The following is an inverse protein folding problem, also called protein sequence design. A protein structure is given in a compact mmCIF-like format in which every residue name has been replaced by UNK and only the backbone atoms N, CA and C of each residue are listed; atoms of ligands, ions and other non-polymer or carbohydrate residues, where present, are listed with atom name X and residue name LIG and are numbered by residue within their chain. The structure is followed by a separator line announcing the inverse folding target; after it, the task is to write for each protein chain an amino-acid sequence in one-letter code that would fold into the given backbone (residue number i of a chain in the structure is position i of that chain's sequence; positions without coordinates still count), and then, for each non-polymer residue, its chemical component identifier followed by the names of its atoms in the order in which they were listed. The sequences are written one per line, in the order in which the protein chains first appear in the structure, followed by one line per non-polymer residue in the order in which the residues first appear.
data_IF_568876943238
#
_entry.id   IF_568876943238
#
_cell.length_a   1.000
_cell.length_b   1.000
_cell.length_c   1.000
_cell.angle_alpha   90.00
_cell.angle_beta   90.00
_cell.angle_gamma   90.00
#
_symmetry.space_group_name_H-M   'P 1'
#
loop_
_entity.id
_entity.type
_entity.pdbx_description
1 polymer ?
#
# COMPACT_ATOMS: atom_id res chain seq x y z
N UNK A 1 -10.01 6.36 42.94
CA UNK A 1 -11.51 6.15 42.37
C UNK A 1 -12.32 4.95 42.81
N UNK A 2 -12.64 4.76 43.91
CA UNK A 2 -14.02 5.31 44.67
C UNK A 2 -15.53 5.10 44.03
N UNK A 3 -16.04 3.94 44.71
CA UNK A 3 -17.65 3.87 44.53
C UNK A 3 -18.03 2.36 45.31
N UNK A 4 -18.23 2.42 46.25
CA UNK A 4 -19.80 2.79 47.07
C UNK A 4 -20.40 1.21 46.81
N UNK A 5 -20.47 0.53 48.00
CA UNK A 5 -21.70 0.83 48.90
C UNK A 5 -23.21 0.54 48.50
N UNK A 6 -23.32 -0.67 48.66
CA UNK A 6 -24.78 -1.27 48.92
C UNK A 6 -25.04 -2.51 50.06
N UNK A 7 -25.40 -1.66 50.88
CA UNK A 7 -26.03 -2.08 52.42
C UNK A 7 -27.21 -3.11 51.61
N UNK A 8 -26.94 -4.25 52.25
CA UNK A 8 -28.87 -5.14 52.28
C UNK A 8 -28.52 -5.54 53.99
N UNK A 9 -29.71 -5.01 54.55
CA UNK A 9 -30.23 -5.60 55.59
C UNK A 9 -30.40 -6.75 56.22
N UNK A 10 -29.83 -7.26 57.09
CA UNK A 10 -29.66 -8.58 57.72
C UNK A 10 -31.00 -8.44 58.79
N UNK A 11 -31.98 -8.64 58.66
CA UNK A 11 -32.67 -8.36 59.94
C UNK A 11 -32.41 -9.56 61.20
N UNK A 12 -31.60 -9.12 62.20
CA UNK A 12 -31.50 -10.03 63.54
C UNK A 12 -32.94 -10.25 63.73
N UNK A 13 -33.58 -11.63 63.88
CA UNK A 13 -34.69 -11.42 64.92
C UNK A 13 -34.37 -12.82 65.13
N UNK A 14 -34.16 -12.82 66.44
CA UNK A 14 -34.38 -13.69 67.68
C UNK A 14 -33.86 -15.05 67.81
N UNK A 15 -32.84 -15.60 68.24
CA UNK A 15 -32.29 -17.00 68.52
C UNK A 15 -33.16 -17.54 70.26
N UNK A 16 -34.12 -18.64 69.97
CA UNK A 16 -34.50 -18.85 70.86
C UNK A 16 -34.01 -19.23 71.75
N UNK A 17 -34.45 -18.95 73.21
CA UNK A 17 -33.88 -19.65 74.67
C UNK A 17 -33.06 -21.24 74.66
N UNK A 18 -31.92 -21.67 75.24
CA UNK A 18 -31.96 -22.83 75.40
C UNK A 18 -32.80 -23.13 76.34
N UNK A 19 -33.57 -24.65 76.51
CA UNK A 19 -33.65 -25.69 77.16
C UNK A 19 -35.19 -24.95 78.88
N UNK A 20 -36.39 -25.37 78.02
CA UNK A 20 -37.46 -25.71 79.22
C UNK A 20 -37.01 -27.54 79.37
N UNK A 21 -36.60 -27.77 80.05
CA UNK A 21 -36.84 -29.16 80.39
C UNK A 21 -38.29 -28.94 81.09
N UNK A 22 -39.18 -30.03 81.13
CA UNK A 22 -40.16 -29.98 81.50
C UNK A 22 -40.87 -31.54 81.84
N UNK A 23 -41.01 -32.09 83.34
CA UNK A 23 -40.64 -32.82 83.76
C UNK A 23 -41.63 -34.26 83.08
N UNK A 24 -40.74 -35.76 82.86
CA UNK A 24 -41.99 -37.19 82.27
C UNK A 24 -42.43 -36.85 83.83
N UNK A 25 -43.41 -36.85 84.21
CA UNK A 25 -44.36 -37.52 85.27
C UNK A 25 -45.15 -38.68 84.92
N UNK A 26 -45.13 -40.19 85.01
CA UNK A 26 -45.45 -41.33 85.28
C UNK A 26 -46.52 -41.56 84.02
N UNK A 27 -46.35 -42.94 83.66
CA UNK A 27 -47.32 -44.20 83.99
C UNK A 27 -46.81 -45.04 83.83
N UNK A 28 -46.08 -45.70 84.82
CA UNK A 28 -45.80 -47.04 85.01
C UNK A 28 -47.18 -48.01 84.39
N UNK A 29 -46.75 -48.54 83.14
CA UNK A 29 -47.38 -50.06 83.18
C UNK A 29 -47.09 -51.30 83.65
N UNK A 30 -47.02 -51.64 84.89
CA UNK A 30 -46.72 -53.14 85.39
C UNK A 30 -47.47 -54.06 84.43
N UNK A 31 -46.77 -55.00 83.58
CA UNK A 31 -47.76 -56.14 83.16
C UNK A 31 -47.84 -56.92 84.07
N UNK A 32 -49.13 -56.75 84.83
CA UNK A 32 -50.07 -57.77 85.94
C UNK A 32 -50.34 -58.32 84.63
N UNK A 33 -49.85 -59.85 84.54
CA UNK A 33 -51.07 -60.75 83.76
C UNK A 33 -52.18 -60.97 85.00
N UNK A 34 -53.37 -60.27 84.54
CA UNK A 34 -54.57 -60.81 85.30
C UNK A 34 -55.42 -61.66 84.08
N UNK A 35 -55.78 -62.88 84.66
CA UNK A 35 -56.61 -64.10 83.60
C UNK A 35 -58.28 -63.41 83.89
N UNK A 36 -58.71 -63.69 82.64
CA UNK A 36 -59.85 -63.22 83.18
C UNK A 36 -60.78 -64.48 84.10
N UNK A 37 -61.32 -64.61 85.23
CA UNK A 37 -61.88 -65.77 85.74
C UNK A 37 -63.58 -65.42 85.40
N UNK A 38 -64.08 -66.78 84.77
CA UNK A 38 -65.70 -66.69 84.82
C UNK A 38 -66.22 -66.57 86.01
N UNK A 39 -67.30 -65.56 85.92
CA UNK A 39 -68.27 -65.49 86.99
C UNK A 39 -69.74 -65.10 85.82
N UNK A 40 -70.27 -65.91 85.34
CA UNK A 40 -71.60 -65.92 84.66
C UNK A 40 -72.72 -66.03 86.05
N UNK A 41 -73.83 -65.41 86.12
CA UNK A 41 -74.77 -65.19 86.90
C UNK A 41 -75.07 -64.42 88.33
N UNK A 42 -75.78 -63.12 87.65
CA UNK A 42 -77.27 -63.20 88.54
C UNK A 42 -78.09 -61.59 88.44
N UNK A 43 -79.21 -61.84 87.53
CA UNK A 43 -79.89 -60.81 87.77
C UNK A 43 -80.44 -60.43 88.68
N UNK A 44 -79.92 -59.20 89.09
CA UNK A 44 -81.39 -58.62 90.18
C UNK A 44 -81.64 -56.98 90.20
N UNK A 45 -82.85 -57.35 89.33
CA UNK A 45 -83.94 -56.51 90.06
C UNK A 45 -83.42 -55.24 90.77
N UNK A 46 -83.67 -54.02 89.96
CA UNK A 46 -83.03 -52.76 91.15
C UNK A 46 -84.21 -52.04 90.42
N UNK A 47 -85.55 -51.66 92.13
CA UNK A 47 -86.35 -50.68 91.97
C UNK A 47 -85.98 -49.38 91.39
N UNK A 48 -86.78 -48.84 90.24
CA UNK A 48 -86.42 -47.59 89.78
C UNK A 48 -86.86 -46.61 90.39
N UNK A 49 -86.46 -45.52 90.63
CA UNK A 49 -87.14 -44.14 91.14
C UNK A 49 -86.48 -43.69 89.94
N UNK A 50 -87.15 -42.65 89.61
CA UNK A 50 -87.24 -41.53 87.68
C UNK A 50 -85.61 -41.09 88.23
N UNK A 51 -85.13 -40.69 89.53
CA UNK A 51 -84.00 -40.17 89.31
C UNK A 51 -82.68 -41.04 89.05
N UNK A 52 -82.84 -42.42 89.37
CA UNK A 52 -81.45 -43.52 89.26
C UNK A 52 -81.32 -43.34 87.34
N UNK A 53 -82.67 -43.82 86.96
CA UNK A 53 -82.46 -43.94 85.33
C UNK A 53 -82.05 -42.71 84.52
N UNK A 54 -82.28 -41.28 85.27
CA UNK A 54 -81.76 -40.00 84.33
C UNK A 54 -80.43 -40.03 84.53
N UNK A 55 -79.39 -40.09 85.99
CA UNK A 55 -78.15 -40.26 86.04
C UNK A 55 -77.70 -41.59 85.21
N UNK A 56 -78.18 -42.67 85.17
CA UNK A 56 -77.71 -43.96 84.15
C UNK A 56 -77.87 -43.25 82.68
N UNK A 57 -78.69 -42.73 82.60
CA UNK A 57 -78.83 -42.20 80.76
C UNK A 57 -77.62 -41.06 80.84
N UNK A 58 -77.56 -40.13 81.86
CA UNK A 58 -76.78 -39.00 81.66
C UNK A 58 -74.98 -39.95 81.69
N UNK A 59 -74.85 -41.02 82.50
CA UNK A 59 -73.59 -41.58 82.39
C UNK A 59 -73.51 -41.84 81.13
N UNK A 60 -74.32 -42.80 80.69
CA UNK A 60 -74.46 -43.40 79.12
C UNK A 60 -73.65 -42.80 78.34
N UNK A 61 -74.51 -41.74 78.17
CA UNK A 61 -74.12 -40.75 77.42
C UNK A 61 -73.07 -39.68 77.43
N UNK A 62 -72.82 -39.44 78.69
CA UNK A 62 -70.87 -39.24 78.69
C UNK A 62 -70.25 -39.61 78.32
N UNK A 63 -69.78 -41.42 78.68
CA UNK A 63 -69.08 -42.60 78.22
C UNK A 63 -69.05 -42.63 76.84
N UNK A 64 -70.38 -42.22 75.92
CA UNK A 64 -70.31 -42.45 74.27
C UNK A 64 -69.60 -41.13 73.68
N UNK A 65 -69.87 -40.07 74.70
CA UNK A 65 -69.35 -38.67 74.21
C UNK A 65 -67.56 -38.54 74.15
N UNK A 66 -67.15 -39.17 75.86
CA UNK A 66 -65.64 -39.02 76.05
C UNK A 66 -65.06 -40.49 74.71
N UNK A 67 -65.79 -41.54 74.18
CA UNK A 67 -65.18 -42.46 73.54
C UNK A 67 -65.38 -41.78 72.42
N UNK A 68 -66.49 -41.05 71.74
CA UNK A 68 -66.23 -40.09 70.63
C UNK A 68 -65.03 -39.12 70.62
N UNK A 69 -64.86 -38.61 71.55
CA UNK A 69 -63.55 -37.64 71.64
C UNK A 69 -62.46 -38.33 71.85
N UNK A 70 -62.36 -39.21 71.78
CA UNK A 70 -61.27 -40.27 72.49
C UNK A 70 -60.52 -40.63 70.57
N UNK A 71 -61.78 -41.04 69.69
CA UNK A 71 -61.85 -41.51 68.55
C UNK A 71 -61.05 -40.07 67.65
N UNK A 72 -61.89 -39.46 67.94
CA UNK A 72 -61.54 -37.69 67.23
C UNK A 72 -60.17 -37.57 67.30
N UNK A 73 -60.01 -37.19 68.62
CA UNK A 73 -58.27 -37.11 68.93
C UNK A 73 -57.31 -37.97 68.27
N UNK A 74 -57.18 -39.44 68.69
CA UNK A 74 -56.86 -40.35 67.57
C UNK A 74 -56.85 -39.80 65.94
N UNK A 75 -57.57 -39.54 65.37
CA UNK A 75 -58.01 -38.95 64.08
C UNK A 75 -57.64 -38.10 63.50
N UNK A 76 -57.28 -36.79 64.70
CA UNK A 76 -56.40 -36.05 64.46
C UNK A 76 -55.00 -35.67 64.78
N UNK A 77 -54.70 -36.34 65.52
CA UNK A 77 -53.34 -37.52 65.91
C UNK A 77 -52.67 -37.64 64.98
N UNK A 78 -53.39 -38.50 63.79
CA UNK A 78 -53.02 -39.22 62.80
C UNK A 78 -52.72 -38.23 61.50
N UNK A 79 -53.84 -37.61 61.24
CA UNK A 79 -53.65 -35.95 60.61
C UNK A 79 -52.69 -35.68 60.34
N UNK A 80 -52.14 -34.89 61.62
CA UNK A 80 -51.17 -34.21 61.75
C UNK A 80 -49.94 -35.03 61.74
N UNK A 81 -49.56 -36.71 61.73
CA UNK A 81 -48.98 -37.30 61.71
C UNK A 81 -48.35 -37.30 60.05
N UNK A 82 -49.41 -37.21 59.76
CA UNK A 82 -49.55 -37.51 57.90
C UNK A 82 -49.37 -35.76 57.64
N UNK A 83 -49.51 -34.69 57.63
CA UNK A 83 -49.37 -33.54 57.34
C UNK A 83 -47.58 -33.60 57.58
N UNK A 84 -47.36 -34.04 59.08
CA UNK A 84 -45.67 -33.41 59.72
C UNK A 84 -44.63 -34.09 58.36
N UNK A 85 -45.21 -35.56 58.03
CA UNK A 85 -43.84 -36.06 57.09
C UNK A 85 -44.72 -35.56 55.55
N UNK A 86 -45.85 -35.02 55.18
CA UNK A 86 -45.88 -33.81 54.01
C UNK A 86 -44.54 -33.12 53.97
N UNK A 87 -45.12 -32.44 54.96
CA UNK A 87 -44.02 -31.15 55.34
C UNK A 87 -42.62 -31.31 55.30
N UNK A 88 -42.19 -32.16 56.06
CA UNK A 88 -41.18 -32.88 55.71
C UNK A 88 -40.39 -32.92 54.51
N UNK A 89 -41.41 -34.25 53.66
CA UNK A 89 -40.68 -34.40 52.47
C UNK A 89 -40.92 -33.04 51.40
N UNK A 90 -41.38 -32.43 51.46
CA UNK A 90 -41.48 -31.00 50.87
C UNK A 90 -40.26 -30.10 51.23
N UNK A 91 -39.77 -30.17 52.36
CA UNK A 91 -38.49 -29.10 52.90
C UNK A 91 -37.65 -29.93 52.02
N UNK A 92 -36.86 -31.33 52.31
CA UNK A 92 -36.08 -32.01 51.62
C UNK A 92 -36.13 -32.05 50.31
N UNK A 93 -37.04 -31.96 49.36
CA UNK A 93 -37.29 -31.46 48.17
C UNK A 93 -37.05 -30.66 47.56
N UNK A 94 -37.02 -29.22 48.22
CA UNK A 94 -37.16 -28.01 48.14
C UNK A 94 -35.56 -28.02 48.03
N UNK A 95 -34.75 -28.79 49.65
CA UNK A 95 -33.34 -28.93 49.64
C UNK A 95 -32.42 -28.98 48.77
N UNK A 96 -33.29 -30.04 48.45
CA UNK A 96 -32.68 -30.93 47.34
C UNK A 96 -32.64 -30.13 45.84
N UNK A 97 -33.17 -29.44 45.48
CA UNK A 97 -33.35 -28.70 43.90
C UNK A 97 -32.43 -27.62 44.36
N UNK A 98 -31.78 -27.26 45.44
CA UNK A 98 -31.56 -25.83 46.09
C UNK A 98 -30.01 -25.97 45.62
N UNK A 99 -29.83 -27.33 45.96
CA UNK A 99 -28.10 -28.08 46.17
C UNK A 99 -27.87 -28.71 44.57
N UNK A 100 -28.80 -29.42 43.76
CA UNK A 100 -28.52 -29.12 42.27
C UNK A 100 -28.81 -27.87 41.94
N UNK A 101 -29.25 -26.80 41.76
CA UNK A 101 -29.44 -25.24 41.40
C UNK A 101 -27.57 -25.27 41.60
N UNK A 102 -27.34 -25.17 42.85
CA UNK A 102 -25.98 -24.81 42.92
C UNK A 102 -24.51 -26.07 41.96
N UNK A 103 -24.83 -26.90 42.56
CA UNK A 103 -24.11 -27.62 41.53
C UNK A 103 -23.66 -27.44 40.27
N UNK A 104 -25.34 -27.10 39.38
CA UNK A 104 -25.33 -26.71 37.99
C UNK A 104 -24.26 -25.40 37.81
N UNK A 105 -24.98 -24.33 38.75
CA UNK A 105 -24.38 -23.20 38.82
C UNK A 105 -23.16 -22.94 38.96
N UNK A 106 -22.26 -24.15 39.63
CA UNK A 106 -20.55 -24.13 39.81
C UNK A 106 -19.99 -24.96 38.78
N UNK A 107 -21.00 -25.90 37.93
CA UNK A 107 -20.05 -26.32 36.36
C UNK A 107 -20.36 -25.54 35.50
N UNK A 108 -21.18 -24.91 35.75
CA UNK A 108 -21.12 -23.61 34.63
C UNK A 108 -20.37 -22.43 34.68
N UNK A 109 -20.14 -22.47 35.97
CA UNK A 109 -18.48 -21.34 36.26
C UNK A 109 -17.75 -21.86 35.78
N UNK A 110 -17.46 -22.79 36.31
CA UNK A 110 -15.74 -24.33 35.51
C UNK A 110 -15.65 -24.15 34.50
N UNK A 111 -16.88 -24.40 33.59
CA UNK A 111 -17.10 -24.54 31.95
C UNK A 111 -16.64 -23.21 31.39
N UNK A 112 -17.45 -22.09 32.07
CA UNK A 112 -17.22 -20.49 31.66
C UNK A 112 -15.82 -20.14 31.64
N UNK A 113 -15.10 -20.54 32.81
CA UNK A 113 -13.46 -20.33 32.32
C UNK A 113 -12.68 -21.39 31.97
N UNK A 114 -12.45 -22.39 31.71
CA UNK A 114 -12.09 -23.36 30.91
C UNK A 114 -12.14 -22.92 29.12
N UNK A 115 -13.49 -22.09 29.07
CA UNK A 115 -14.05 -21.38 27.31
C UNK A 115 -12.72 -20.75 27.32
N UNK A 116 -12.87 -19.54 28.44
CA UNK A 116 -12.49 -18.09 28.60
C UNK A 116 -10.76 -18.37 28.49
N UNK A 117 -10.29 -19.56 28.82
CA UNK A 117 -8.39 -19.93 29.18
C UNK A 117 -8.33 -20.49 27.59
N UNK A 118 -9.08 -21.30 26.66
CA UNK A 118 -9.18 -21.79 25.68
C UNK A 118 -9.12 -20.65 24.73
N UNK A 119 -10.42 -19.50 24.70
CA UNK A 119 -10.06 -18.54 23.87
C UNK A 119 -8.85 -17.84 23.82
N UNK A 120 -8.25 -17.45 25.57
CA UNK A 120 -7.34 -16.97 25.62
C UNK A 120 -5.95 -17.39 25.18
N UNK A 121 -5.96 -19.14 24.71
CA UNK A 121 -4.80 -19.82 23.94
C UNK A 121 -5.19 -19.46 22.57
N UNK A 122 -6.02 -19.91 21.96
CA UNK A 122 -6.22 -19.50 20.70
C UNK A 122 -6.04 -17.95 19.99
N UNK A 123 -6.39 -17.00 21.22
CA UNK A 123 -5.74 -16.23 20.77
C UNK A 123 -4.75 -15.47 20.20
N UNK A 124 -3.56 -15.80 21.29
CA UNK A 124 -2.74 -16.13 21.78
C UNK A 124 -1.73 -16.84 20.22
N UNK A 125 -2.22 -18.07 19.47
CA UNK A 125 -1.90 -18.71 18.83
C UNK A 125 -2.49 -17.35 17.35
N UNK A 126 -3.08 -17.14 17.40
CA UNK A 126 -3.53 -16.35 16.09
C UNK A 126 -2.54 -15.08 15.99
N UNK A 127 -2.40 -14.13 17.29
CA UNK A 127 -1.60 -13.28 17.12
C UNK A 127 0.13 -13.83 16.94
N UNK A 128 0.50 -14.82 16.84
CA UNK A 128 1.42 -15.50 16.68
C UNK A 128 1.83 -15.42 14.85
N UNK A 129 0.65 -16.44 14.74
CA UNK A 129 0.52 -16.60 12.84
C UNK A 129 0.00 -15.39 12.27
N UNK A 130 -0.05 -14.42 13.20
CA UNK A 130 -0.23 -13.25 12.23
C UNK A 130 1.17 -12.59 11.93
N UNK A 131 1.61 -12.60 13.50
CA UNK A 131 3.13 -12.00 13.13
C UNK A 131 3.98 -12.97 12.14
N UNK A 132 4.28 -13.87 12.20
CA UNK A 132 5.00 -14.60 11.29
C UNK A 132 4.33 -14.06 9.56
N UNK A 133 3.04 -14.33 9.70
CA UNK A 133 2.78 -13.78 8.36
C UNK A 133 3.00 -12.59 7.92
N UNK A 134 3.36 -11.49 8.70
CA UNK A 134 3.47 -9.87 8.34
C UNK A 134 4.92 -10.18 8.20
N UNK A 135 5.86 -10.78 8.92
CA UNK A 135 7.03 -11.02 8.35
C UNK A 135 8.01 -11.46 7.37
N UNK A 136 6.78 -12.80 6.96
CA UNK A 136 6.92 -13.46 5.78
C UNK A 136 6.18 -11.98 4.22
N UNK A 137 5.47 -11.54 4.11
CA UNK A 137 4.84 -10.51 3.44
C UNK A 137 6.08 -9.60 3.45
N UNK A 138 6.85 -9.07 4.74
CA UNK A 138 7.83 -7.83 4.37
C UNK A 138 9.27 -8.63 4.05
N UNK A 139 9.30 -9.88 3.77
CA UNK A 139 10.58 -10.63 2.77
C UNK A 139 10.62 -10.59 1.61
N UNK A 140 9.09 -11.32 1.45
CA UNK A 140 8.81 -11.30 -0.06
C UNK A 140 8.43 -9.92 -0.99
N UNK A 141 8.22 -9.00 0.10
CA UNK A 141 8.13 -7.81 -0.50
C UNK A 141 9.72 -6.67 -0.99
N UNK A 142 10.48 -7.46 -0.22
CA UNK A 142 12.01 -7.09 0.34
C UNK A 142 12.40 -8.16 -1.32
N UNK A 143 12.42 -9.14 -1.61
CA UNK A 143 12.74 -9.93 -2.27
C UNK A 143 11.94 -9.17 -3.98
N UNK A 144 11.02 -9.41 -3.51
CA UNK A 144 10.63 -8.40 -5.21
C UNK A 144 10.94 -7.21 -5.42
N UNK A 145 11.50 -6.21 -4.42
CA UNK A 145 11.70 -4.93 -5.12
C UNK A 145 13.34 -5.11 -5.37
N UNK A 146 13.96 -5.85 -5.07
CA UNK A 146 15.64 -6.55 -5.32
C UNK A 146 15.62 -6.39 -6.28
N UNK A 147 14.76 -7.79 -7.03
CA UNK A 147 14.21 -8.35 -8.29
C UNK A 147 14.08 -6.97 -9.24
N UNK A 148 13.26 -5.74 -8.91
CA UNK A 148 12.85 -5.02 -9.53
C UNK A 148 14.16 -4.18 -10.10
N UNK A 149 14.72 -4.00 -8.81
CA UNK A 149 16.24 -2.93 -8.87
C UNK A 149 17.02 -3.79 -10.11
N UNK A 150 17.21 -5.13 -9.69
CA UNK A 150 18.25 -5.59 -11.02
C UNK A 150 17.11 -5.58 -12.09
N UNK A 151 16.22 -5.75 -12.77
CA UNK A 151 15.99 -6.07 -13.68
C UNK A 151 15.80 -4.15 -14.19
N UNK A 152 15.86 -3.35 -13.45
CA UNK A 152 15.78 -1.74 -14.23
C UNK A 152 17.40 -1.78 -14.47
N UNK A 153 18.22 -2.43 -13.86
CA UNK A 153 19.93 -2.14 -13.60
C UNK A 153 19.88 -2.81 -15.38
N UNK A 154 19.20 -4.32 -15.29
CA UNK A 154 19.63 -4.36 -16.53
C UNK A 154 19.17 -4.04 -17.99
N UNK A 155 17.83 -3.50 -17.78
CA UNK A 155 17.06 -2.26 -18.97
C UNK A 155 17.94 -1.61 -18.89
N UNK A 156 18.99 -0.81 -17.96
CA UNK A 156 19.55 0.24 -18.16
C UNK A 156 21.37 0.10 -19.09
N UNK A 157 21.57 -1.41 -18.44
CA UNK A 157 22.80 -1.80 -19.43
C UNK A 157 22.77 -2.27 -20.22
N UNK A 158 21.20 -2.90 -21.02
CA UNK A 158 20.65 -2.54 -22.35
C UNK A 158 20.46 -1.67 -23.39
N UNK A 159 20.21 -0.30 -22.84
CA UNK A 159 20.04 0.64 -23.37
C UNK A 159 21.49 1.45 -23.80
N UNK A 160 22.39 1.45 -22.63
CA UNK A 160 23.22 2.09 -22.96
C UNK A 160 24.33 1.15 -23.80
N UNK A 161 24.51 0.19 -23.85
CA UNK A 161 24.83 -0.82 -24.81
C UNK A 161 24.47 -0.62 -26.75
N UNK A 162 22.97 -0.40 -26.55
CA UNK A 162 22.31 0.18 -27.45
C UNK A 162 22.62 1.66 -28.03
N UNK A 163 22.95 2.08 -27.31
CA UNK A 163 23.28 3.58 -27.57
C UNK A 163 24.73 4.16 -27.95
N UNK A 164 26.08 2.97 -27.79
CA UNK A 164 27.21 2.71 -27.49
C UNK A 164 27.62 2.08 -29.22
N UNK A 165 26.12 0.84 -29.79
CA UNK A 165 25.98 0.57 -30.63
C UNK A 165 25.93 1.28 -31.76
N UNK A 166 24.89 2.14 -31.90
CA UNK A 166 24.52 3.37 -32.14
C UNK A 166 25.35 4.52 -32.42
N UNK A 167 26.37 4.87 -31.67
CA UNK A 167 27.57 5.75 -31.72
C UNK A 167 28.22 5.07 -32.93
N UNK A 168 28.50 3.71 -32.50
CA UNK A 168 29.64 3.27 -33.33
C UNK A 168 29.46 3.17 -34.67
N UNK A 169 28.03 2.74 -35.05
CA UNK A 169 27.71 2.44 -36.16
C UNK A 169 27.35 4.49 -37.17
N UNK A 170 27.23 4.85 -36.35
CA UNK A 170 27.37 6.45 -36.94
C UNK A 170 29.02 7.01 -37.30
N UNK A 171 29.43 6.55 -36.43
CA UNK A 171 31.34 6.48 -36.97
C UNK A 171 31.68 5.76 -38.09
N UNK A 172 31.14 4.67 -38.17
CA UNK A 172 31.65 3.58 -39.11
C UNK A 172 30.89 4.36 -40.67
N UNK A 173 29.95 4.85 -40.60
CA UNK A 173 29.15 5.44 -41.53
C UNK A 173 29.65 6.92 -42.37
N UNK A 174 30.43 7.66 -41.17
CA UNK A 174 31.41 8.27 -41.28
C UNK A 174 32.23 8.31 -42.08
N UNK A 175 33.23 7.15 -41.54
CA UNK A 175 34.58 6.73 -41.98
C UNK A 175 34.38 6.19 -43.55
N UNK A 176 33.25 5.90 -44.02
CA UNK A 176 32.92 5.33 -45.21
C UNK A 176 32.90 6.51 -46.09
N UNK A 177 32.16 7.27 -45.86
CA UNK A 177 32.19 8.55 -46.38
C UNK A 177 33.41 9.44 -46.64
N UNK A 178 34.75 8.95 -45.53
CA UNK A 178 35.66 10.01 -45.94
C UNK A 178 36.53 9.34 -46.85
N UNK A 179 36.61 7.64 -46.29
CA UNK A 179 37.07 6.62 -47.58
C UNK A 179 36.32 7.06 -48.84
N UNK A 180 35.72 7.05 -49.05
CA UNK A 180 35.34 7.32 -50.83
C UNK A 180 35.60 8.48 -51.31
N UNK A 181 36.05 10.08 -50.08
CA UNK A 181 36.43 11.02 -50.58
C UNK A 181 37.75 10.80 -50.45
N UNK A 182 38.64 10.47 -49.69
CA UNK A 182 39.73 9.82 -49.89
C UNK A 182 40.56 9.13 -50.96
N UNK A 183 39.64 7.88 -51.72
CA UNK A 183 39.54 7.66 -53.47
C UNK A 183 39.24 8.77 -54.14
N UNK A 184 38.09 9.66 -54.22
CA UNK A 184 38.14 10.48 -55.24
C UNK A 184 39.45 11.83 -55.30
N UNK A 185 39.74 12.18 -54.18
CA UNK A 185 40.55 12.98 -53.85
C UNK A 185 42.39 11.99 -54.55
N UNK A 186 42.34 10.95 -54.40
CA UNK A 186 43.78 10.11 -54.89
C UNK A 186 43.78 10.10 -56.61
N UNK A 187 42.51 9.56 -57.08
CA UNK A 187 42.10 9.75 -58.50
C UNK A 187 41.75 10.93 -59.60
N UNK A 188 42.03 12.22 -58.42
CA UNK A 188 41.85 13.85 -59.15
C UNK A 188 43.37 14.42 -59.06
N UNK A 189 44.19 13.54 -57.91
CA UNK A 189 45.67 13.91 -57.81
C UNK A 189 46.37 12.99 -58.87
N UNK A 190 46.55 11.91 -58.92
CA UNK A 190 46.81 10.84 -60.01
C UNK A 190 46.45 11.70 -61.54
N UNK A 191 45.23 12.10 -61.86
CA UNK A 191 44.84 12.75 -63.21
C UNK A 191 45.52 14.01 -63.23
N UNK A 192 45.42 15.12 -62.49
CA UNK A 192 46.63 15.97 -62.43
C UNK A 192 48.07 15.71 -62.20
N UNK A 193 48.58 14.44 -61.88
CA UNK A 193 50.04 14.26 -62.07
C UNK A 193 50.46 13.98 -63.39
N UNK A 194 49.52 12.81 -63.74
CA UNK A 194 49.45 12.67 -65.60
C UNK A 194 49.82 13.77 -66.68
N UNK A 195 48.36 14.65 -66.15
CA UNK A 195 48.91 15.79 -66.85
C UNK A 195 50.09 16.64 -66.96
N UNK A 196 50.15 17.32 -65.88
CA UNK A 196 51.54 17.38 -65.61
C UNK A 196 52.66 16.90 -65.99
N UNK A 197 52.96 15.77 -66.09
CA UNK A 197 53.88 14.98 -66.97
C UNK A 197 53.88 15.06 -67.83
N UNK A 198 52.52 15.41 -68.93
CA UNK A 198 52.54 15.38 -70.62
C UNK A 198 52.90 16.66 -70.89
N UNK A 199 52.41 17.56 -69.97
CA UNK A 199 52.90 19.30 -70.24
C UNK A 199 54.60 19.26 -70.08
N UNK A 200 55.44 18.46 -69.54
CA UNK A 200 56.71 18.47 -68.93
C UNK A 200 57.12 17.82 -70.47
N UNK A 201 56.47 16.79 -71.07
CA UNK A 201 57.42 16.12 -72.01
C UNK A 201 57.32 17.07 -72.97
N UNK A 202 56.15 17.79 -73.06
CA UNK A 202 56.20 18.77 -74.66
C UNK A 202 56.97 20.20 -74.09
N UNK A 203 57.29 20.30 -72.71
CA UNK A 203 58.10 21.30 -72.64
C UNK A 203 59.15 20.99 -73.22
N UNK A 204 59.66 19.94 -73.01
CA UNK A 204 60.98 19.39 -73.45
C UNK A 204 61.15 19.56 -74.81
N UNK A 205 60.12 18.95 -75.25
CA UNK A 205 60.27 18.70 -76.84
C UNK A 205 60.43 20.52 -77.50
N UNK A 206 59.56 21.21 -77.10
CA UNK A 206 59.38 22.94 -77.06
C UNK A 206 61.06 23.29 -77.16
N UNK A 207 61.73 22.61 -75.70
CA UNK A 207 63.06 23.44 -75.78
C UNK A 207 64.10 23.17 -76.69
N UNK A 208 63.80 21.94 -77.31
CA UNK A 208 64.69 21.01 -78.10
C UNK A 208 64.17 21.57 -79.41
N UNK A 209 63.22 21.94 -79.87
CA UNK A 209 62.72 22.71 -80.94
C UNK A 209 63.15 24.14 -81.19
N UNK A 210 62.95 24.63 -80.07
CA UNK A 210 63.89 26.30 -79.62
C UNK A 210 65.28 26.02 -79.94
N UNK A 211 66.09 24.88 -78.85
CA UNK A 211 67.69 25.12 -79.44
C UNK A 211 68.11 24.47 -80.72
N UNK A 212 67.03 23.86 -81.75
CA UNK A 212 67.69 23.58 -83.31
C UNK A 212 67.66 24.66 -83.77
N UNK A 213 66.13 25.35 -83.38
CA UNK A 213 66.16 27.54 -84.33
C UNK A 213 67.02 27.91 -84.00
N UNK A 214 67.59 27.64 -82.87
CA UNK A 214 68.73 28.96 -82.17
C UNK A 214 70.13 28.30 -82.82
N UNK A 215 70.59 26.91 -82.75
CA UNK A 215 71.46 26.71 -83.69
C UNK A 215 71.46 26.86 -85.49
N UNK A 216 70.42 26.92 -85.81
CA UNK A 216 70.31 27.12 -87.43
C UNK A 216 70.69 28.96 -87.36
N UNK A 217 69.88 29.55 -86.69
CA UNK A 217 70.09 30.95 -86.64
C UNK A 217 71.21 31.51 -86.23
N UNK A 218 72.14 30.66 -85.19
CA UNK A 218 73.78 30.82 -85.19
C UNK A 218 74.77 30.92 -85.93
N UNK A 219 73.98 29.71 -86.98
CA UNK A 219 74.96 29.55 -88.27
C UNK A 219 74.50 30.48 -89.56
N UNK A 220 73.46 30.98 -89.49
CA UNK A 220 73.07 32.03 -90.22
C UNK A 220 73.79 33.40 -89.85
N UNK A 221 73.81 33.57 -88.42
CA UNK A 221 74.62 34.93 -87.91
C UNK A 221 75.96 34.64 -87.99
N UNK A 222 76.95 33.87 -87.88
CA UNK A 222 78.18 33.46 -88.48
C UNK A 222 78.81 33.69 -89.52
N UNK A 223 77.69 33.36 -90.65
CA UNK A 223 77.97 34.65 -91.78
C UNK A 223 77.79 35.93 -92.01
N UNK A 224 77.46 36.69 -90.65
CA UNK A 224 77.26 37.69 -90.85
C UNK A 224 77.87 38.78 -89.35
N UNK A 225 79.34 38.24 -89.50
CA UNK A 225 79.95 39.69 -88.50
C UNK A 225 80.80 40.48 -89.67
N UNK A 226 80.05 41.43 -90.00
CA UNK A 226 79.98 42.96 -90.45
C UNK A 226 79.08 44.10 -90.27
N UNK A 227 79.30 45.38 -89.31
CA UNK A 227 78.80 46.59 -88.90
C UNK A 227 77.68 46.62 -87.79
N UNK A 228 78.04 47.70 -86.67
CA UNK A 228 77.67 48.19 -85.65
C UNK A 228 76.62 49.01 -85.80
N UNK A 229 76.12 49.73 -84.58
CA UNK A 229 75.04 49.39 -84.04
C UNK A 229 73.81 50.76 -83.94
N UNK A 230 72.69 50.60 -83.55
CA UNK A 230 71.56 51.78 -83.13
C UNK A 230 70.46 51.09 -82.43
N UNK A 231 70.12 52.04 -81.40
CA UNK A 231 69.28 51.96 -80.31
C UNK A 231 68.01 52.48 -81.28
N UNK A 232 66.84 51.88 -80.62
CA UNK A 232 65.18 52.78 -80.72
C UNK A 232 64.38 52.46 -79.36
N UNK A 233 64.10 53.29 -78.57
CA UNK A 233 62.95 53.67 -77.27
C UNK A 233 61.76 53.03 -78.07
N UNK A 234 61.01 52.38 -76.63
CA UNK A 234 59.55 52.50 -76.48
C UNK A 234 58.94 51.76 -75.33
N UNK A 235 58.61 52.74 -74.89
CA UNK A 235 57.40 52.01 -73.87
C UNK A 235 55.82 51.57 -74.21
N UNK A 236 55.38 50.95 -73.55
CA UNK A 236 53.57 50.57 -72.84
C UNK A 236 53.41 49.47 -72.58
N UNK A 237 52.76 48.78 -71.68
CA UNK A 237 52.02 49.53 -70.86
C UNK A 237 51.30 48.68 -69.91
N UNK A 238 51.61 48.75 -68.94
CA UNK A 238 50.37 47.36 -68.19
C UNK A 238 49.00 47.57 -68.15
N UNK A 239 48.19 46.75 -68.05
CA UNK A 239 46.90 46.25 -67.72
C UNK A 239 46.19 45.02 -67.11
N UNK A 240 45.18 45.10 -65.84
CA UNK A 240 45.45 44.26 -65.05
C UNK A 240 44.68 42.95 -65.56
N UNK A 241 44.77 41.95 -64.67
CA UNK A 241 43.38 40.98 -64.39
C UNK A 241 42.45 41.52 -63.27
N UNK A 242 41.46 41.03 -63.90
CA UNK A 242 40.16 40.79 -63.12
C UNK A 242 39.67 39.57 -62.95
N UNK A 243 39.20 39.57 -61.98
CA UNK A 243 38.56 38.01 -62.01
C UNK A 243 36.94 38.18 -61.07
N UNK A 244 36.13 37.54 -61.49
CA UNK A 244 34.94 37.57 -61.46
C UNK A 244 34.24 36.23 -60.46
N UNK A 245 33.61 36.67 -59.87
CA UNK A 245 32.81 35.51 -58.87
C UNK A 245 31.04 35.45 -58.84
N UNK A 246 30.09 34.96 -59.03
CA UNK A 246 29.13 35.06 -59.27
C UNK A 246 28.53 35.38 -57.56
N UNK A 247 26.76 36.27 -57.55
CA UNK A 247 26.58 36.62 -56.73
C UNK A 247 24.89 35.88 -56.92
N UNK A 248 24.36 35.45 -55.92
CA UNK A 248 23.15 34.54 -55.94
C UNK A 248 22.19 35.87 -55.43
N UNK A 249 20.69 35.86 -56.27
CA UNK A 249 19.00 36.26 -55.44
C UNK A 249 18.64 35.31 -55.66
N UNK A 250 17.93 35.47 -53.84
CA UNK A 250 16.16 34.75 -53.52
C UNK A 250 15.58 35.78 -53.24
N UNK A 251 14.17 35.83 -54.00
CA UNK A 251 13.30 36.34 -53.80
C UNK A 251 12.26 35.80 -52.47
N UNK A 252 12.19 36.49 -51.34
CA UNK A 252 11.07 35.89 -50.59
C UNK A 252 9.92 37.45 -51.21
N UNK A 253 8.75 36.43 -50.47
CA UNK A 253 7.11 37.04 -50.82
C UNK A 253 6.28 37.26 -50.08
N UNK A 254 6.06 38.24 -49.66
CA UNK A 254 5.35 38.87 -48.46
C UNK A 254 4.10 37.92 -48.27
N UNK A 255 3.08 37.42 -47.02
CA UNK A 255 2.15 36.84 -47.13
C UNK A 255 1.70 37.48 -45.58
N UNK A 256 -0.03 38.53 -45.75
CA UNK A 256 -0.31 39.45 -44.87
C UNK A 256 -1.04 38.09 -43.67
N UNK A 257 -1.27 38.50 -42.51
CA UNK A 257 -2.26 37.68 -42.08
C UNK A 257 -3.61 38.09 -41.43
N UNK A 258 -4.36 37.71 -41.82
CA UNK A 258 -6.16 38.13 -41.45
C UNK A 258 -6.49 36.09 -41.45
N UNK A 259 -7.60 36.07 -39.71
CA UNK A 259 -8.23 36.68 -39.27
C UNK A 259 -8.71 36.15 -38.17
N UNK A 260 -9.26 36.56 -37.51
CA UNK A 260 -9.99 35.58 -36.04
C UNK A 260 -10.83 34.78 -36.46
N UNK A 261 -10.97 33.96 -35.94
CA UNK A 261 -12.38 32.86 -35.93
C UNK A 261 -11.67 32.06 -34.09
N UNK A 262 -12.93 32.30 -33.68
CA UNK A 262 -12.56 31.63 -31.93
C UNK A 262 -12.68 30.39 -32.11
N UNK A 263 -11.20 29.77 -31.69
CA UNK A 263 -11.30 28.36 -31.52
C UNK A 263 -11.56 27.94 -30.05
N UNK A 264 -12.29 27.13 -30.33
CA UNK A 264 -13.03 26.41 -28.74
C UNK A 264 -11.82 26.14 -28.26
N UNK A 265 -11.09 26.63 -27.18
CA UNK A 265 -9.66 26.06 -26.77
C UNK A 265 -9.83 24.53 -26.42
N UNK A 266 -8.88 24.28 -26.63
CA UNK A 266 -8.78 22.75 -26.29
C UNK A 266 -8.60 21.98 -25.04
N UNK A 267 -8.18 23.48 -24.08
CA UNK A 267 -8.68 23.15 -23.02
C UNK A 267 -9.84 23.34 -22.38
N UNK A 268 -11.14 23.60 -22.60
CA UNK A 268 -12.24 23.85 -22.67
C UNK A 268 -12.63 22.34 -22.73
N UNK A 269 -12.84 21.82 -23.22
CA UNK A 269 -13.06 20.38 -23.74
C UNK A 269 -12.42 18.99 -22.89
N UNK A 270 -11.20 19.55 -22.53
CA UNK A 270 -10.66 18.61 -21.62
C UNK A 270 -10.84 19.08 -20.03
N UNK A 271 -11.44 20.35 -20.01
CA UNK A 271 -12.24 20.64 -18.05
C UNK A 271 -13.75 19.97 -18.11
N UNK A 272 -14.34 20.29 -19.57
CA UNK A 272 -15.83 19.21 -19.12
C UNK A 272 -15.64 17.75 -19.46
N UNK A 273 -14.72 17.07 -19.73
CA UNK A 273 -14.27 15.80 -19.59
C UNK A 273 -13.71 15.63 -18.20
N UNK A 274 -13.21 15.96 -17.53
CA UNK A 274 -12.73 16.25 -16.25
C UNK A 274 -13.79 16.34 -15.05
N UNK A 275 -14.74 17.52 -15.40
CA UNK A 275 -16.07 17.28 -14.48
C UNK A 275 -17.00 16.42 -14.47
N UNK A 276 -16.98 15.61 -16.09
CA UNK A 276 -18.06 14.32 -15.78
C UNK A 276 -17.42 13.51 -15.36
N UNK A 277 -16.18 13.23 -15.08
CA UNK A 277 -15.40 12.29 -14.51
C UNK A 277 -15.58 11.99 -12.60
N UNK A 278 -15.22 13.65 -12.69
CA UNK A 278 -15.22 14.10 -10.95
C UNK A 278 -16.74 13.64 -10.65
N UNK A 279 -17.84 14.34 -11.20
CA UNK A 279 -19.21 13.65 -11.37
C UNK A 279 -19.27 12.18 -11.29
N UNK A 280 -18.86 11.48 -11.86
CA UNK A 280 -19.20 9.88 -11.59
C UNK A 280 -18.73 9.67 -10.12
N UNK A 281 -17.70 9.78 -10.34
CA UNK A 281 -16.62 9.55 -8.97
C UNK A 281 -17.44 9.58 -7.77
N UNK A 282 -18.14 10.92 -7.60
CA UNK A 282 -18.99 11.57 -6.29
C UNK A 282 -20.08 10.59 -6.21
N UNK A 283 -20.62 10.10 -7.88
CA UNK A 283 -22.21 9.00 -8.04
C UNK A 283 -21.70 8.09 -7.02
N UNK A 284 -20.15 7.43 -7.75
CA UNK A 284 -19.82 6.24 -6.89
C UNK A 284 -19.57 6.14 -5.77
N UNK A 285 -19.01 7.48 -5.16
CA UNK A 285 -18.89 7.77 -3.54
C UNK A 285 -19.89 7.36 -2.58
N UNK A 286 -21.54 8.31 -3.16
CA UNK A 286 -23.12 7.91 -2.61
C UNK A 286 -23.47 6.56 -2.53
N UNK A 287 -23.41 5.91 -4.03
CA UNK A 287 -23.17 4.41 -3.81
C UNK A 287 -22.20 3.28 -2.72
N UNK A 288 -21.30 4.10 -2.46
CA UNK A 288 -20.66 3.06 -1.70
C UNK A 288 -20.87 3.42 -0.28
N UNK A 289 -21.38 4.53 0.24
CA UNK A 289 -22.02 4.89 1.22
C UNK A 289 -23.37 4.31 2.17
N UNK A 290 -23.94 4.34 0.78
CA UNK A 290 -25.81 3.55 0.88
C UNK A 290 -25.29 1.94 1.26
N UNK A 291 -24.99 1.63 0.40
CA UNK A 291 -24.07 0.08 0.31
C UNK A 291 -23.90 -0.10 1.77
N UNK A 292 -23.08 0.42 2.23
CA UNK A 292 -22.09 0.23 3.28
C UNK A 292 -23.25 0.69 4.66
N UNK A 293 -24.34 1.54 4.65
CA UNK A 293 -25.16 1.92 5.60
C UNK A 293 -26.24 0.35 5.37
N UNK A 294 -26.62 0.13 4.08
CA UNK A 294 -27.39 -0.82 4.25
C UNK A 294 -26.56 -2.66 4.82
N UNK A 295 -25.59 -2.89 4.46
CA UNK A 295 -24.61 -3.75 5.13
C UNK A 295 -24.71 -3.49 6.83
N UNK A 296 -24.68 -2.59 7.34
CA UNK A 296 -25.09 -1.90 9.07
C UNK A 296 -26.36 -2.67 9.31
N UNK A 297 -27.28 -2.33 8.42
CA UNK A 297 -28.75 -2.76 8.18
C UNK A 297 -29.67 -4.30 8.09
N UNK A 298 -28.58 -4.88 7.58
CA UNK A 298 -29.06 -6.12 7.54
C UNK A 298 -28.47 -7.06 8.48
N UNK A 299 -29.43 -8.20 9.09
CA UNK A 299 -29.09 -9.18 9.83
C UNK A 299 -29.06 -10.54 9.47
N UNK A 300 -28.87 -10.52 7.80
CA UNK A 300 -28.66 -12.14 7.23
C UNK A 300 -27.04 -12.11 6.80
N UNK A 301 -26.79 -12.89 6.84
CA UNK A 301 -25.80 -13.41 7.19
C UNK A 301 -24.77 -13.76 5.25
N UNK A 302 -26.05 -14.16 4.66
CA UNK A 302 -25.93 -14.26 3.47
C UNK A 302 -26.09 -12.92 2.66
N UNK A 303 -26.82 -12.36 2.92
CA UNK A 303 -26.93 -11.05 2.07
C UNK A 303 -25.62 -9.66 2.10
N UNK A 304 -25.35 -9.84 4.14
CA UNK A 304 -23.91 -8.96 3.93
C UNK A 304 -22.84 -9.58 3.23
N UNK A 305 -22.60 -11.03 3.23
CA UNK A 305 -21.63 -11.37 2.15
C UNK A 305 -21.96 -10.85 1.02
N UNK A 306 -23.00 -11.17 0.29
CA UNK A 306 -23.31 -10.31 -1.51
C UNK A 306 -22.75 -9.21 -1.52
N UNK A 307 -23.52 -7.78 0.15
CA UNK A 307 -23.11 -6.34 -0.40
C UNK A 307 -21.57 -6.37 -0.09
N UNK A 308 -20.79 -7.11 0.98
CA UNK A 308 -19.26 -6.97 0.77
C UNK A 308 -18.45 -7.10 -1.01
N UNK A 309 -19.24 -7.90 -1.30
CA UNK A 309 -18.78 -8.39 -2.60
C UNK A 309 -19.13 -7.15 -3.37
N UNK A 310 -20.20 -6.94 -3.46
CA UNK A 310 -20.43 -5.80 -4.04
C UNK A 310 -19.28 -4.00 -3.71
N UNK A 311 -19.65 -3.72 -2.34
CA UNK A 311 -18.56 -3.19 -1.99
C UNK A 311 -17.11 -3.21 -2.88
N UNK A 312 -16.55 -4.36 -2.62
CA UNK A 312 -15.22 -4.54 -3.24
C UNK A 312 -15.12 -4.44 -4.42
N UNK A 313 -16.14 -4.81 -5.49
CA UNK A 313 -16.16 -4.11 -6.79
C UNK A 313 -16.13 -2.67 -7.01
N UNK A 314 -17.29 -2.16 -6.29
CA UNK A 314 -16.70 -0.69 -6.39
C UNK A 314 -16.15 0.20 -6.23
N UNK A 315 -15.27 -0.44 -4.66
CA UNK A 315 -14.10 -0.13 -4.45
C UNK A 315 -12.89 0.22 -5.62
N UNK A 316 -12.84 -1.03 -6.20
CA UNK A 316 -12.12 -1.57 -7.68
C UNK A 316 -12.39 -0.32 -9.04
N UNK A 317 -13.81 -0.01 -8.47
CA UNK A 317 -14.01 0.55 -10.11
C UNK A 317 -13.55 2.35 -9.61
N UNK A 318 -13.97 2.65 -7.85
CA UNK A 318 -13.52 3.77 -7.92
C UNK A 318 -12.22 3.90 -8.08
N UNK A 319 -11.19 3.50 -7.38
CA UNK A 319 -9.95 3.52 -7.69
C UNK A 319 -9.49 3.83 -8.99
N UNK A 320 -9.70 2.81 -10.04
CA UNK A 320 -9.88 2.74 -11.82
C UNK A 320 -9.99 4.39 -11.86
N UNK A 321 -11.28 4.94 -11.29
CA UNK A 321 -11.60 6.14 -12.10
C UNK A 321 -10.98 7.46 -11.30
N UNK A 322 -10.44 7.08 -9.96
CA UNK A 322 -9.61 7.86 -9.72
C UNK A 322 -8.13 8.39 -10.40
N UNK A 323 -7.78 7.16 -10.87
CA UNK A 323 -6.50 6.78 -11.72
C UNK A 323 -6.91 7.91 -12.80
N UNK A 324 -8.05 7.74 -13.50
CA UNK A 324 -8.06 7.92 -14.53
C UNK A 324 -8.06 9.48 -14.42
N UNK A 325 -8.76 10.02 -13.91
CA UNK A 325 -9.21 11.51 -13.60
C UNK A 325 -7.65 12.02 -13.22
N UNK A 326 -6.56 11.01 -12.19
CA UNK A 326 -5.08 11.83 -12.12
C UNK A 326 -4.44 11.79 -13.49
N UNK A 327 -4.64 10.78 -14.51
CA UNK A 327 -3.86 10.91 -15.83
C UNK A 327 -4.72 12.29 -16.62
N UNK A 328 -5.69 12.36 -16.67
CA UNK A 328 -6.27 13.58 -17.22
C UNK A 328 -5.91 15.04 -16.59
N UNK A 329 -5.66 15.09 -15.71
CA UNK A 329 -5.07 16.15 -14.82
C UNK A 329 -4.11 16.38 -15.38
N UNK A 330 -2.92 15.56 -14.99
CA UNK A 330 -1.73 15.25 -15.51
C UNK A 330 -1.54 16.27 -17.49
N UNK A 331 -2.45 15.66 -18.06
CA UNK A 331 -2.39 15.99 -19.37
C UNK A 331 -2.80 17.40 -19.28
N UNK A 332 -3.87 17.81 -18.72
CA UNK A 332 -4.61 18.97 -18.44
C UNK A 332 -3.32 19.93 -18.07
N UNK A 333 -2.50 19.93 -17.14
CA UNK A 333 -1.62 20.58 -16.60
C UNK A 333 -0.09 20.47 -17.70
N UNK A 334 0.09 19.54 -18.54
CA UNK A 334 0.77 19.78 -19.83
C UNK A 334 0.74 20.63 -20.95
N UNK A 335 -0.53 20.19 -21.27
CA UNK A 335 -1.90 20.74 -21.84
C UNK A 335 -1.46 22.62 -22.12
N UNK A 336 -2.02 23.21 -20.47
CA UNK A 336 -1.55 24.68 -20.66
C UNK A 336 0.16 24.85 -20.37
N UNK A 337 0.65 24.13 -19.55
CA UNK A 337 2.15 24.70 -19.78
C UNK A 337 3.10 24.55 -21.39
N UNK A 338 2.51 23.96 -22.08
CA UNK A 338 2.55 23.87 -23.82
C UNK A 338 2.03 25.29 -23.92
N UNK A 339 0.48 25.62 -23.83
CA UNK A 339 -0.64 26.88 -24.21
C UNK A 339 0.46 28.15 -24.01
N UNK A 340 0.98 27.95 -22.23
CA UNK A 340 1.71 29.11 -21.88
C UNK A 340 3.26 29.74 -22.80
N UNK A 341 3.94 28.57 -23.16
CA UNK A 341 4.91 28.69 -23.66
C UNK A 341 4.71 29.30 -24.82
N UNK A 342 4.12 28.73 -25.91
CA UNK A 342 3.64 29.03 -27.34
C UNK A 342 2.80 30.61 -27.07
N UNK A 343 2.23 31.00 -25.81
CA UNK A 343 1.99 32.79 -25.80
C UNK A 343 3.25 33.25 -25.16
N UNK A 344 4.14 33.11 -24.65
CA UNK A 344 5.20 33.60 -24.17
C UNK A 344 6.24 33.84 -25.17
N UNK A 345 6.59 32.86 -25.65
CA UNK A 345 7.32 32.61 -27.06
C UNK A 345 6.58 33.68 -28.39
N UNK A 346 5.27 33.88 -28.58
CA UNK A 346 4.66 35.35 -29.23
C UNK A 346 5.25 36.50 -28.42
N UNK A 347 4.91 36.69 -27.26
CA UNK A 347 5.35 38.41 -26.68
C UNK A 347 7.10 38.65 -26.74
N UNK A 348 8.32 37.35 -26.47
CA UNK A 348 9.15 37.78 -26.83
C UNK A 348 9.52 37.91 -27.92
N UNK A 349 9.11 38.23 -29.54
CA UNK A 349 9.32 38.10 -30.86
C UNK A 349 8.74 39.61 -31.29
N UNK A 350 7.60 40.02 -30.04
CA UNK A 350 7.19 41.02 -30.67
C UNK A 350 7.96 42.20 -30.05
N UNK A 351 8.81 42.22 -29.28
CA UNK A 351 9.67 42.88 -28.15
C UNK A 351 11.52 43.69 -28.85
N UNK A 352 11.64 42.67 -29.96
CA UNK A 352 12.78 42.53 -30.29
C UNK A 352 13.05 43.48 -31.84
N UNK A 353 12.45 44.74 -32.00
CA UNK A 353 13.30 46.01 -32.85
C UNK A 353 14.13 46.91 -32.36
N UNK A 354 15.23 47.33 -32.61
CA UNK A 354 15.87 48.61 -32.06
C UNK A 354 17.36 48.36 -31.63
N UNK A 355 18.71 48.82 -31.73
CA UNK A 355 19.09 49.35 -32.88
C UNK A 355 20.72 48.85 -33.43
N UNK A 356 21.51 48.84 -34.09
CA UNK A 356 22.34 48.38 -34.93
C UNK A 356 23.16 49.75 -34.79
N UNK A 357 24.90 49.71 -34.92
CA UNK A 357 26.08 50.21 -34.69
C UNK A 357 26.48 51.53 -34.19
N UNK A 358 27.42 51.71 -33.75
CA UNK A 358 28.25 52.61 -33.62
C UNK A 358 29.30 52.67 -32.90
N UNK A 359 30.64 51.92 -33.62
CA UNK A 359 32.53 52.52 -32.80
C UNK A 359 32.53 53.75 -32.98
N UNK A 360 33.39 54.42 -32.60
CA UNK A 360 34.83 54.49 -32.56
C UNK A 360 35.82 54.90 -31.22
N UNK A 361 37.11 54.00 -31.47
CA UNK A 361 38.10 54.28 -30.60
C UNK A 361 38.84 55.31 -29.30
N UNK A 362 39.23 55.17 -28.42
CA UNK A 362 40.63 55.68 -27.84
C UNK A 362 40.47 55.52 -26.28
N UNK A 363 41.70 55.15 -25.78
CA UNK A 363 42.06 55.47 -25.01
C UNK A 363 42.32 54.84 -23.56
N UNK A 364 43.34 53.98 -23.42
CA UNK A 364 44.60 53.53 -22.53
C UNK A 364 44.14 54.04 -20.87
N UNK A 365 44.01 52.22 -20.09
CA UNK A 365 45.06 52.43 -18.68
C UNK A 365 45.37 51.24 -18.55
N UNK A 366 46.72 50.96 -17.71
CA UNK A 366 47.39 49.66 -17.91
C UNK A 366 47.38 49.08 -16.22
N UNK A 367 46.72 48.44 -15.88
CA UNK A 367 47.90 47.69 -15.18
C UNK A 367 47.39 46.07 -14.80
N UNK A 368 48.26 45.27 -14.81
CA UNK A 368 48.35 44.04 -14.13
C UNK A 368 47.95 42.48 -14.86
N UNK A 369 48.89 41.90 -15.55
CA UNK A 369 49.24 40.57 -16.08
C UNK A 369 49.22 39.83 -14.88
N UNK A 370 49.31 38.38 -14.90
CA UNK A 370 49.32 37.51 -16.27
C UNK A 370 48.71 36.47 -16.94
N UNK A 371 48.57 35.98 -17.84
CA UNK A 371 48.00 34.96 -19.16
C UNK A 371 48.11 33.87 -17.92
N UNK A 372 46.98 32.71 -18.83
CA UNK A 372 46.52 31.55 -19.20
C UNK A 372 45.58 31.50 -19.76
N UNK A 373 45.38 31.15 -21.35
CA UNK A 373 44.13 29.93 -21.85
C UNK A 373 45.36 28.98 -21.80
N UNK A 374 44.68 27.57 -21.85
CA UNK A 374 44.99 26.72 -22.63
C UNK A 374 44.19 25.35 -21.98
N UNK A 375 42.93 24.95 -22.63
CA UNK A 375 42.60 23.46 -22.57
C UNK A 375 42.97 22.39 -22.29
N UNK A 376 42.06 21.81 -21.64
CA UNK A 376 41.66 20.02 -21.63
C UNK A 376 41.56 19.39 -20.04
N UNK A 377 40.26 18.57 -20.38
CA UNK A 377 40.22 17.63 -19.69
C UNK A 377 39.70 17.28 -18.05
N UNK A 378 38.80 16.87 -18.24
CA UNK A 378 38.44 15.62 -17.13
C UNK A 378 39.33 15.23 -15.95
N UNK A 379 38.42 16.11 -15.05
CA UNK A 379 38.96 14.97 -13.35
C UNK A 379 37.85 15.23 -12.69
N UNK A 380 36.68 14.03 -11.60
CA UNK A 380 36.40 13.43 -11.14
C UNK A 380 36.40 13.74 -9.91
N UNK A 381 36.34 14.73 -8.84
CA UNK A 381 36.71 14.75 -7.75
C UNK A 381 36.05 13.56 -6.98
N UNK A 382 36.77 12.67 -6.51
CA UNK A 382 36.55 11.41 -5.61
C UNK A 382 36.63 12.02 -3.90
N UNK A 383 35.45 12.38 -3.44
CA UNK A 383 35.32 12.11 -1.94
C UNK A 383 34.95 10.75 -1.37
N UNK A 384 35.84 9.79 -1.40
CA UNK A 384 35.63 8.55 -0.37
C UNK A 384 36.56 8.48 0.75
N UNK A 385 35.79 8.69 2.09
CA UNK A 385 35.98 8.23 2.96
C UNK A 385 35.01 6.90 3.48
N UNK A 386 35.17 6.01 2.86
CA UNK A 386 34.70 4.43 3.27
C UNK A 386 36.10 3.66 3.47
N UNK A 387 36.05 3.70 4.87
CA UNK A 387 36.96 2.41 5.37
C UNK A 387 36.41 1.66 5.32
N UNK A 388 36.88 -0.30 4.28
CA UNK A 388 36.21 -1.34 4.47
C UNK A 388 36.22 -1.57 6.15
N UNK A 389 34.60 -2.07 6.58
CA UNK A 389 34.71 -2.76 8.24
C UNK A 389 35.29 -4.10 7.89
N UNK A 390 36.43 -4.16 8.34
CA UNK A 390 37.45 -5.80 8.52
C UNK A 390 36.03 -6.44 9.40
N UNK A 391 34.90 -7.32 8.97
CA UNK A 391 33.92 -8.06 9.95
C UNK A 391 34.92 -9.04 10.29
N UNK A 392 36.02 -8.89 11.10
CA UNK A 392 36.35 -10.66 11.99
C UNK A 392 35.56 -10.64 13.04
N UNK A 393 34.87 -11.92 12.99
CA UNK A 393 33.98 -12.63 14.29
C UNK A 393 32.79 -12.85 13.98
N UNK A 394 32.78 -13.83 13.17
CA UNK A 394 30.61 -14.69 13.88
C UNK A 394 31.47 -15.55 13.87
N UNK A 395 31.62 -15.91 15.79
CA UNK A 395 31.85 -17.16 16.52
C UNK A 395 30.55 -17.72 15.86
N UNK A 396 30.42 -18.47 15.07
CA UNK A 396 29.21 -19.58 14.98
C UNK A 396 29.37 -20.60 16.16
N UNK A 397 28.53 -20.52 17.03
CA UNK A 397 28.50 -21.59 18.12
C UNK A 397 26.51 -21.80 18.45
N UNK A 398 26.47 -22.85 16.92
CA UNK A 398 25.86 -23.75 16.94
C UNK A 398 25.98 -25.34 17.57
N UNK A 399 25.58 -25.45 18.23
CA UNK A 399 26.35 -26.91 18.77
C UNK A 399 24.99 -28.07 18.16
N UNK A 400 25.72 -28.81 17.66
CA UNK A 400 25.12 -30.43 16.93
C UNK A 400 23.88 -30.24 17.44
N UNK A 401 23.55 -30.25 18.80
CA UNK A 401 22.30 -30.42 19.75
C UNK A 401 21.48 -29.56 19.25
N UNK A 402 21.54 -28.23 19.22
CA UNK A 402 20.50 -27.41 18.57
C UNK A 402 19.63 -28.04 17.51
N UNK A 403 20.08 -28.47 16.51
CA UNK A 403 19.01 -29.34 15.98
C UNK A 403 18.12 -30.53 16.03
N UNK A 404 17.34 -30.38 16.83
CA UNK A 404 16.39 -30.96 17.13
C UNK A 404 15.05 -31.32 16.07
N UNK A 405 15.03 -32.40 15.26
CA UNK A 405 13.53 -31.99 14.72
C UNK A 405 12.72 -33.14 14.88
N UNK A 406 11.63 -32.71 15.91
CA UNK A 406 10.70 -33.44 16.26
C UNK A 406 10.11 -34.34 15.12
N UNK A 407 10.29 -35.84 15.97
CA UNK A 407 9.88 -36.44 14.88
C UNK A 407 8.13 -37.45 14.80
#
# INVERSE_FOLDING_TARGET
MNSELMHSVVGSYLKPPERMFVPSFTQNESSQNRQPMNLEVTSSKVFHSPNSQALILALKTLQEKIHRLELERTQAEDNLNILSREAAQYKKALENETNERNLAHQELIKQKKEISMQLSSAQSRCTLLEKQLEYTKRMVLNVEREKNMILEQQAQLQREKEQDQMRLHAKLEKLDVLEKECFRLTATQKAAEDKIKHLEEKLTEEEHQRKLFQDKASEKTKCLKRGPPQQIYSKFGALPFVSEKPIRKTSQCKAVPSDSEKSVSICDNLSELLMAMQDELDQMSVEHQELLKQMKETESYSVCDDIECELERLVKKMEIKGEQISKLKKHQDSVRKLQQKVQNSKMSEASGIQREDIYPKGSKNIKNSPRKCLNETNAFQKNNNFHPIRVHNLQVKLRRDDIMWEQ
#
